data_IF_991140422470
#
_entry.id   IF_991140422470
#
_cell.length_a   1.000
_cell.length_b   1.000
_cell.length_c   1.000
_cell.angle_alpha   90.00
_cell.angle_beta   90.00
_cell.angle_gamma   90.00
#
_symmetry.space_group_name_H-M   'P 1'
#
loop_
_entity.id
_entity.type
_entity.pdbx_description
1 polymer ?
#
# COMPACT_ATOMS: atom_id res chain seq x y z
N UNK A 1 -1.27 -17.23 7.78
CA UNK A 1 0.05 -16.96 7.69
C UNK A 1 0.27 -16.67 6.89
N UNK A 2 0.59 -14.92 6.55
CA UNK A 2 1.28 -14.26 5.52
C UNK A 2 2.85 -15.43 4.95
N UNK A 3 3.12 -15.52 3.74
CA UNK A 3 4.39 -15.76 3.16
C UNK A 3 5.35 -14.58 3.11
N UNK A 4 6.44 -14.16 3.76
CA UNK A 4 7.43 -13.12 3.18
C UNK A 4 8.20 -13.21 2.26
N UNK A 5 8.09 -12.47 0.99
CA UNK A 5 9.26 -12.38 -0.39
C UNK A 5 9.51 -10.88 0.08
N UNK A 6 10.79 -11.73 -0.35
CA UNK A 6 12.01 -10.80 -0.01
C UNK A 6 12.67 -10.33 -1.94
N UNK A 7 13.07 -8.62 -2.13
CA UNK A 7 13.48 -8.79 -3.19
C UNK A 7 14.46 -9.20 -3.79
N UNK A 8 14.80 -10.58 -3.96
CA UNK A 8 16.09 -11.05 -4.58
C UNK A 8 16.45 -10.66 -6.23
N UNK A 9 17.65 -10.61 -6.94
CA UNK A 9 17.57 -10.38 -8.12
C UNK A 9 17.09 -11.67 -8.77
N UNK A 10 16.91 -12.73 -8.36
CA UNK A 10 16.25 -13.78 -8.70
C UNK A 10 14.94 -13.91 -8.58
N UNK A 11 13.66 -12.43 -7.90
CA UNK A 11 12.65 -12.74 -8.01
C UNK A 11 12.28 -11.29 -8.73
N UNK A 12 11.66 -12.40 -9.53
CA UNK A 12 10.77 -11.56 -10.95
C UNK A 12 11.36 -10.34 -11.68
N UNK A 13 11.15 -11.17 -12.99
CA UNK A 13 10.91 -9.54 -14.34
C UNK A 13 10.42 -8.54 -13.77
N UNK A 14 10.70 -7.63 -13.83
CA UNK A 14 10.93 -5.59 -13.73
C UNK A 14 9.34 -6.03 -14.29
N UNK A 15 8.26 -5.57 -14.44
CA UNK A 15 7.05 -5.63 -15.04
C UNK A 15 6.43 -3.88 -15.46
N UNK A 16 6.65 -3.66 -16.57
CA UNK A 16 6.65 -2.02 -17.15
C UNK A 16 5.41 -1.69 -16.15
N UNK A 17 5.61 -0.37 -16.00
CA UNK A 17 4.52 0.28 -15.51
C UNK A 17 3.23 -0.10 -15.86
N UNK A 18 2.87 -0.10 -17.15
CA UNK A 18 1.51 -0.20 -18.07
C UNK A 18 1.57 -1.02 -17.88
N UNK A 19 2.15 -2.51 -17.42
CA UNK A 19 1.40 -3.87 -17.47
C UNK A 19 1.83 -4.21 -16.04
N UNK A 20 1.81 -3.29 -15.00
CA UNK A 20 1.45 -3.50 -13.61
C UNK A 20 0.04 -2.25 -13.39
N UNK A 21 -0.26 -1.49 -14.09
CA UNK A 21 -1.24 -0.48 -14.40
C UNK A 21 -2.18 -1.08 -14.70
N UNK A 22 -2.19 -2.22 -15.89
CA UNK A 22 -3.24 -3.08 -16.18
C UNK A 22 -3.53 -4.32 -15.37
N UNK A 23 -2.53 -4.99 -14.70
CA UNK A 23 -2.58 -5.76 -13.98
C UNK A 23 -3.21 -5.75 -12.31
N UNK A 24 -3.07 -4.51 -11.83
CA UNK A 24 -4.18 -3.63 -10.80
C UNK A 24 -5.30 -3.51 -11.07
N UNK A 25 -5.60 -2.59 -12.16
CA UNK A 25 -7.13 -2.52 -13.08
C UNK A 25 -7.82 -3.91 -13.13
N UNK A 26 -6.96 -4.84 -13.56
CA UNK A 26 -7.73 -6.33 -13.99
C UNK A 26 -8.42 -6.93 -12.64
N UNK A 27 -7.21 -7.09 -11.88
CA UNK A 27 -6.96 -7.59 -10.27
C UNK A 27 -8.30 -6.79 -9.44
N UNK A 28 -8.49 -5.71 -9.41
CA UNK A 28 -9.55 -4.66 -9.10
C UNK A 28 -10.78 -4.35 -8.87
N UNK A 29 -10.55 -4.51 -10.94
CA UNK A 29 -11.84 -3.68 -11.50
C UNK A 29 -12.11 -1.86 -11.44
N UNK A 30 -10.95 -1.97 -10.95
CA UNK A 30 -10.44 -0.22 -11.24
C UNK A 30 -10.05 0.26 -12.40
N UNK A 31 -9.85 1.57 -12.62
CA UNK A 31 -9.52 2.60 -13.91
C UNK A 31 -8.47 3.63 -13.33
N UNK A 32 -7.28 2.95 -13.42
CA UNK A 32 -6.28 3.77 -13.10
C UNK A 32 -5.57 3.73 -14.16
N UNK A 33 -5.21 5.08 -14.14
CA UNK A 33 -4.38 5.70 -15.46
C UNK A 33 -3.08 6.26 -15.51
N UNK A 34 -2.83 6.41 -14.39
CA UNK A 34 -1.21 6.86 -13.63
C UNK A 34 -1.09 6.07 -12.45
N UNK A 35 0.45 5.41 -12.45
CA UNK A 35 0.84 4.58 -11.54
C UNK A 35 0.65 5.76 -9.78
N UNK A 36 0.89 6.86 -10.42
CA UNK A 36 0.77 7.86 -8.85
C UNK A 36 -0.83 7.52 -8.69
N UNK A 37 -1.53 7.29 -8.57
CA UNK A 37 -3.06 6.35 -7.78
C UNK A 37 -2.92 5.85 -7.11
N UNK A 38 -1.90 4.82 -7.42
CA UNK A 38 -1.39 3.64 -6.04
C UNK A 38 -0.90 4.53 -4.72
N UNK A 39 -0.19 6.00 -4.95
CA UNK A 39 -0.20 6.97 -3.87
C UNK A 39 -1.15 6.53 -2.56
N UNK A 40 -2.43 6.89 -3.38
CA UNK A 40 -3.83 6.72 -2.15
C UNK A 40 -3.67 5.72 -1.24
N UNK A 41 -2.99 4.37 -1.54
CA UNK A 41 -3.01 3.44 -0.48
C UNK A 41 -4.49 2.75 -0.83
N UNK A 42 -5.05 2.99 -1.45
CA UNK A 42 -6.75 2.09 -1.38
C UNK A 42 -6.60 0.95 -1.57
N UNK A 43 -6.02 0.75 -3.10
CA UNK A 43 -5.70 -0.62 -3.60
C UNK A 43 -4.91 -1.83 -3.26
N UNK A 44 -4.07 -0.97 -1.98
CA UNK A 44 -3.22 -1.53 -0.86
C UNK A 44 -3.98 -2.20 -0.31
N UNK A 45 -5.03 -1.53 0.43
CA UNK A 45 -6.41 -1.91 1.22
C UNK A 45 -7.03 -3.17 0.30
N UNK A 46 -7.43 -3.27 -0.76
CA UNK A 46 -7.99 -3.99 -1.04
C UNK A 46 -7.38 -5.65 -1.71
N UNK A 47 -5.83 -4.98 -2.08
CA UNK A 47 -5.62 -6.35 -2.23
C UNK A 47 -5.09 -6.98 -1.01
N UNK A 48 -4.92 -6.30 0.16
CA UNK A 48 -4.62 -7.05 1.70
C UNK A 48 -6.14 -7.89 2.00
N UNK A 49 -7.28 -7.48 1.65
CA UNK A 49 -8.57 -8.09 1.17
C UNK A 49 -9.02 -9.13 1.00
N UNK A 50 -8.57 -9.00 -0.42
CA UNK A 50 -8.65 -10.18 -1.51
C UNK A 50 -7.56 -11.29 -0.93
N UNK A 51 -6.57 -11.19 -0.93
CA UNK A 51 -5.63 -12.31 -0.15
C UNK A 51 -5.99 -12.69 1.46
N UNK A 52 -6.39 -12.01 2.04
CA UNK A 52 -6.43 -12.41 3.37
C UNK A 52 -8.34 -11.68 3.98
N UNK A 53 -9.15 -12.24 3.39
CA UNK A 53 -10.53 -11.43 3.68
C UNK A 53 -10.62 -11.17 4.88
N UNK A 54 -11.56 -10.04 5.72
CA UNK A 54 -11.33 -9.43 6.64
C UNK A 54 -10.43 -9.26 7.58
N UNK A 55 -9.07 -9.07 7.00
CA UNK A 55 -7.59 -8.81 7.82
C UNK A 55 -8.19 -6.82 7.63
N UNK A 56 -8.66 -6.50 6.95
CA UNK A 56 -8.06 -4.71 6.54
C UNK A 56 -9.99 -4.30 7.20
N UNK A 57 -10.21 -3.42 7.79
CA UNK A 57 -11.64 -2.92 7.27
C UNK A 57 -11.33 -1.63 6.74
N UNK A 58 -12.38 -2.68 5.40
CA UNK A 58 -12.49 -1.72 4.21
C UNK A 58 -13.87 -0.53 4.53
N UNK A 59 -14.48 -0.90 5.36
CA UNK A 59 -15.38 0.76 5.49
C UNK A 59 -14.68 1.72 5.83
N UNK A 60 -13.49 1.53 6.73
CA UNK A 60 -12.49 2.75 6.84
C UNK A 60 -11.36 3.19 5.90
N UNK A 61 -11.71 2.70 4.60
CA UNK A 61 -10.70 3.07 3.45
C UNK A 61 -11.15 4.37 3.17
N UNK A 62 -10.48 4.88 2.82
CA UNK A 62 -10.97 6.26 1.57
C UNK A 62 -10.69 6.13 0.42
N UNK A 63 -11.76 5.46 -0.28
CA UNK A 63 -11.43 5.13 -1.64
C UNK A 63 -11.33 6.22 -3.08
N UNK A 64 -11.58 7.22 -2.74
CA UNK A 64 -11.74 8.38 -3.43
C UNK A 64 -10.67 9.59 -2.72
N UNK A 65 -10.11 9.13 -1.96
CA UNK A 65 -8.69 10.42 -1.09
C UNK A 65 -8.26 11.01 -2.58
N UNK A 66 -7.46 12.07 -2.40
CA UNK A 66 -7.16 13.10 -2.95
C UNK A 66 -6.55 14.08 -2.50
N UNK A 67 -6.33 14.31 -0.81
CA UNK A 67 -5.79 14.89 0.04
C UNK A 67 -4.66 14.11 0.51
N UNK A 68 -3.50 14.61 0.86
CA UNK A 68 -1.99 13.71 1.46
C UNK A 68 -2.90 13.18 2.91
N UNK A 69 -3.56 14.02 3.67
CA UNK A 69 -4.36 13.14 4.87
C UNK A 69 -5.04 12.18 4.64
N UNK A 70 -5.34 11.74 3.54
CA UNK A 70 -6.33 10.67 3.32
C UNK A 70 -5.48 9.75 3.07
N UNK A 71 -4.69 9.86 2.04
CA UNK A 71 -3.65 8.63 1.71
C UNK A 71 -2.66 8.30 3.21
N UNK A 72 -2.39 8.81 4.10
CA UNK A 72 -1.56 8.91 5.62
C UNK A 72 -2.67 7.79 6.22
N UNK A 73 -3.84 8.23 6.10
CA UNK A 73 -5.13 7.44 6.91
C UNK A 73 -5.25 5.89 6.39
N UNK A 74 -5.48 6.05 4.98
CA UNK A 74 -4.99 4.50 4.38
C UNK A 74 -4.13 3.75 4.43
N UNK A 75 -2.85 4.06 4.69
CA UNK A 75 -1.51 3.86 5.16
C UNK A 75 -1.42 3.07 6.55
N UNK A 76 -2.40 3.82 7.46
CA UNK A 76 -2.27 3.40 8.61
C UNK A 76 -3.30 2.29 8.64
N UNK A 77 -4.36 2.43 8.04
CA UNK A 77 -5.41 1.05 8.05
C UNK A 77 -4.62 -0.58 7.22
N UNK A 78 -3.92 -0.17 6.33
CA UNK A 78 -2.85 -1.04 5.59
C UNK A 78 -1.96 -1.66 6.65
N UNK A 79 -1.11 -0.84 7.42
CA UNK A 79 0.08 -0.91 8.17
C UNK A 79 -0.70 -1.85 9.72
N UNK A 80 -2.02 -1.45 10.23
CA UNK A 80 -2.85 -2.53 10.95
C UNK A 80 -3.30 -3.72 10.46
N UNK A 81 -3.72 -3.89 9.04
CA UNK A 81 -3.85 -5.43 8.59
C UNK A 81 -2.30 -6.06 8.67
N UNK A 82 -1.25 -5.64 7.72
CA UNK A 82 0.27 -6.29 7.60
C UNK A 82 0.42 -6.80 9.56
N UNK A 83 0.29 -5.74 10.59
CA UNK A 83 0.21 -6.36 11.82
C UNK A 83 -0.19 -7.63 12.38
N UNK A 84 -1.98 -7.57 11.87
CA UNK A 84 -2.56 -8.68 12.16
C UNK A 84 -2.08 -10.19 11.20
N UNK A 85 -1.47 -9.97 10.07
CA UNK A 85 -0.90 -11.08 9.34
C UNK A 85 0.13 -11.43 9.70
N UNK A 86 1.18 -10.87 11.00
CA UNK A 86 2.31 -11.18 10.90
C UNK A 86 3.59 -10.72 9.61
N UNK A 87 3.12 -10.32 8.79
CA UNK A 87 3.84 -9.38 7.62
C UNK A 87 5.44 -8.99 8.37
N UNK A 88 6.29 -9.87 8.92
CA UNK A 88 7.45 -8.63 9.29
C UNK A 88 8.23 -8.03 7.93
N UNK A 89 7.60 -7.48 7.51
CA UNK A 89 8.61 -7.00 6.00
C UNK A 89 8.62 -5.25 7.06
N UNK A 90 10.22 -4.71 7.09
CA UNK A 90 10.48 -3.49 7.96
C UNK A 90 9.61 -2.54 6.61
N UNK A 91 8.46 -2.01 6.47
CA UNK A 91 8.74 -0.67 5.86
C UNK A 91 7.71 0.07 7.13
N UNK A 92 7.08 -0.61 8.19
CA UNK A 92 6.62 0.06 9.55
C UNK A 92 7.36 0.85 10.86
N UNK A 93 8.59 0.66 10.47
CA UNK A 93 9.68 1.63 11.17
C UNK A 93 9.44 2.76 10.98
N UNK A 94 8.65 3.49 10.01
CA UNK A 94 8.54 5.15 9.63
C UNK A 94 7.78 5.76 10.81
N UNK A 95 6.23 5.12 11.97
CA UNK A 95 6.07 5.82 12.64
C UNK A 95 6.54 6.23 13.88
N UNK A 96 7.29 5.43 14.51
CA UNK A 96 7.71 5.84 15.62
C UNK A 96 8.56 6.61 15.89
N UNK A 97 9.53 7.02 15.13
CA UNK A 97 10.26 8.42 14.48
C UNK A 97 10.06 9.46 13.98
N UNK A 98 8.50 9.77 13.77
CA UNK A 98 7.41 10.82 12.73
C UNK A 98 6.98 11.63 13.75
N UNK A 99 6.93 11.61 14.91
CA UNK A 99 6.05 11.94 16.09
C UNK A 99 6.66 13.29 16.60
N UNK A 100 8.06 13.30 16.35
CA UNK A 100 8.72 14.08 17.21
C UNK A 100 9.72 15.38 16.43
N UNK A 101 9.43 15.00 14.89
CA UNK A 101 9.60 16.66 14.42
C UNK A 101 8.76 17.60 13.45
N UNK A 102 8.62 18.43 13.77
CA UNK A 102 7.40 18.87 12.73
C UNK A 102 7.54 19.49 11.25
N UNK A 103 8.00 18.45 10.59
CA UNK A 103 8.00 18.81 8.98
C UNK A 103 7.01 17.50 8.77
N UNK A 104 6.36 17.77 8.20
CA UNK A 104 5.66 16.40 7.26
C UNK A 104 7.31 16.06 6.46
N UNK A 105 7.40 14.79 6.27
CA UNK A 105 7.79 14.61 5.46
C UNK A 105 6.96 13.36 4.66
N UNK A 106 6.53 12.90 3.19
CA UNK A 106 5.25 12.07 2.96
C UNK A 106 6.05 10.87 2.89
N UNK A 107 5.40 9.74 3.25
CA UNK A 107 5.74 8.55 3.35
C UNK A 107 6.27 7.78 2.12
N UNK A 108 5.89 8.52 1.20
CA UNK A 108 6.34 7.86 -0.02
C UNK A 108 7.58 8.36 -0.78
N UNK A 109 8.67 8.01 -0.37
CA UNK A 109 9.45 7.47 -1.07
C UNK A 109 9.62 5.93 -1.77
N UNK A 110 8.60 6.06 -2.83
CA UNK A 110 8.99 4.98 -3.92
C UNK A 110 9.82 6.04 -4.90
N UNK A 111 10.56 5.41 -5.34
CA UNK A 111 11.43 6.40 -6.19
C UNK A 111 10.64 6.25 -7.53
N UNK A 112 9.81 7.44 -7.79
CA UNK A 112 9.39 6.99 -9.22
C UNK A 112 10.67 6.75 -9.84
#
# INVERSE_FOLDING_TARGET
>A
MAVNVYSTSVTSENLSRHDMLAWVNDSLQLNYTKIEQLCSGAAYCQFMDMLFPGCVHLRKVKFQAKLEHEYIHNFKVLQAAFKKMGVDKVGARGQRGLARRGRLAPPCQCPC
#
